data_IF_274050552897
#
_entry.id   IF_274050552897
#
_cell.length_a   1.000
_cell.length_b   1.000
_cell.length_c   1.000
_cell.angle_alpha   90.00
_cell.angle_beta   90.00
_cell.angle_gamma   90.00
#
_symmetry.space_group_name_H-M   'P 1'
#
loop_
_entity.id
_entity.type
_entity.pdbx_description
1 polymer ?
#
# COMPACT_ATOMS: atom_id res chain seq x y z
N UNK A 1 2.44 78.43 -8.81
CA UNK A 1 0.64 77.89 -9.27
C UNK A 1 0.71 77.55 -10.27
N UNK A 2 0.39 76.54 -10.74
CA UNK A 2 -0.68 76.41 -11.99
C UNK A 2 0.47 76.35 -12.93
N UNK A 3 0.33 75.43 -14.32
CA UNK A 3 -1.29 75.11 -15.00
C UNK A 3 -0.55 73.81 -15.85
N UNK A 4 -0.79 72.56 -16.01
CA UNK A 4 -0.83 71.43 -16.52
C UNK A 4 -0.77 71.69 -17.89
N UNK A 5 0.38 71.25 -19.18
CA UNK A 5 0.33 70.70 -20.15
C UNK A 5 0.30 69.55 -20.44
N UNK A 6 -1.02 69.19 -21.12
CA UNK A 6 -1.20 67.81 -22.14
C UNK A 6 0.42 67.94 -23.27
N UNK A 7 1.05 66.61 -23.22
CA UNK A 7 1.53 66.32 -24.66
C UNK A 7 1.14 64.90 -24.68
N UNK A 8 0.20 64.81 -25.94
CA UNK A 8 -0.52 63.42 -26.90
C UNK A 8 0.70 62.68 -26.80
N UNK A 9 1.15 61.29 -26.65
CA UNK A 9 1.93 60.77 -27.10
C UNK A 9 1.67 60.15 -28.68
N UNK A 10 3.19 59.86 -29.14
CA UNK A 10 3.16 59.68 -30.54
C UNK A 10 2.85 58.07 -31.27
N UNK A 11 2.28 58.16 -32.33
CA UNK A 11 2.54 56.83 -33.29
C UNK A 11 3.32 55.65 -32.71
N UNK A 12 2.76 54.55 -32.70
CA UNK A 12 3.41 53.05 -32.70
C UNK A 12 2.59 52.14 -33.24
N UNK A 13 2.97 51.87 -34.40
CA UNK A 13 2.63 50.86 -34.83
C UNK A 13 1.94 49.02 -34.39
N UNK A 14 0.62 48.91 -34.45
CA UNK A 14 0.17 47.76 -33.85
C UNK A 14 0.13 46.80 -34.47
N UNK A 15 1.94 46.04 -34.70
CA UNK A 15 2.60 44.74 -35.42
C UNK A 15 1.90 43.91 -34.60
N UNK A 16 0.63 43.10 -34.89
CA UNK A 16 -0.19 41.56 -34.76
C UNK A 16 0.75 40.69 -34.83
N UNK A 17 1.89 40.15 -33.92
CA UNK A 17 2.08 39.00 -33.95
C UNK A 17 1.28 37.71 -33.60
N UNK A 18 1.06 36.94 -34.65
CA UNK A 18 0.21 35.90 -34.55
C UNK A 18 1.16 34.95 -33.95
N UNK A 19 0.47 34.44 -32.49
CA UNK A 19 0.64 33.57 -31.67
C UNK A 19 0.46 32.11 -32.30
N UNK A 20 1.14 31.64 -32.72
CA UNK A 20 1.14 29.96 -32.76
C UNK A 20 0.83 29.53 -31.31
N UNK A 21 0.00 28.66 -31.39
CA UNK A 21 -0.70 28.12 -30.14
C UNK A 21 -0.23 26.50 -30.69
N UNK A 22 0.94 26.04 -30.50
CA UNK A 22 1.80 24.59 -30.26
C UNK A 22 1.17 23.91 -28.72
N UNK A 23 -0.51 23.12 -29.08
CA UNK A 23 -1.35 22.33 -28.00
C UNK A 23 -0.38 21.14 -27.64
N UNK A 24 0.21 22.01 -26.68
CA UNK A 24 1.12 20.70 -25.73
C UNK A 24 -0.05 19.96 -25.13
N UNK A 25 0.22 18.38 -25.52
CA UNK A 25 -0.80 17.73 -25.13
C UNK A 25 -1.03 17.91 -23.48
N UNK A 26 -1.84 18.00 -22.48
CA UNK A 26 -1.59 18.64 -21.05
C UNK A 26 -1.18 16.72 -20.55
N UNK A 27 0.48 17.28 -19.55
CA UNK A 27 0.45 16.26 -18.66
C UNK A 27 -0.03 15.39 -17.79
N UNK A 28 -1.10 14.76 -18.15
CA UNK A 28 -1.68 14.37 -16.86
C UNK A 28 -0.79 13.74 -15.95
N UNK A 29 -1.00 14.52 -14.86
CA UNK A 29 -0.76 13.87 -13.18
C UNK A 29 -1.54 12.36 -13.24
N UNK A 30 -0.74 11.53 -13.23
CA UNK A 30 -1.34 10.42 -12.43
C UNK A 30 -1.42 10.33 -11.37
N UNK A 31 -2.39 10.45 -10.75
CA UNK A 31 -2.83 10.44 -9.15
C UNK A 31 -2.42 9.25 -8.54
N UNK A 32 -1.19 9.09 -8.08
CA UNK A 32 -1.40 7.48 -7.57
C UNK A 32 -2.33 6.92 -6.89
N UNK A 33 -3.06 5.73 -7.59
CA UNK A 33 -4.27 5.50 -6.79
C UNK A 33 -3.40 4.77 -4.81
N UNK A 34 -4.01 5.47 -4.10
CA UNK A 34 -3.92 5.08 -2.79
C UNK A 34 -3.95 3.24 -2.79
N UNK A 35 -2.85 3.12 -2.31
CA UNK A 35 -2.06 1.34 -2.29
C UNK A 35 -3.30 1.15 -1.22
N UNK A 36 -4.03 -0.31 -1.28
CA UNK A 36 -5.00 -0.57 -0.41
C UNK A 36 -3.94 -0.77 0.94
N UNK A 37 -4.63 -0.93 2.18
CA UNK A 37 -4.04 -1.02 3.26
C UNK A 37 -3.37 -2.71 3.64
N UNK A 38 -2.10 -2.69 3.91
CA UNK A 38 -1.95 -3.88 3.87
C UNK A 38 -2.01 -4.78 4.14
N UNK A 39 -2.40 -5.96 3.93
CA UNK A 39 -3.45 -7.30 4.81
C UNK A 39 -2.00 -8.48 4.05
N UNK A 40 -2.55 -9.29 5.38
CA UNK A 40 -1.61 -10.63 5.84
C UNK A 40 -1.96 -11.30 4.51
N UNK A 41 -1.36 -12.36 3.84
CA UNK A 41 -1.11 -13.57 3.15
C UNK A 41 -1.49 -14.77 3.57
N UNK A 42 -1.41 -15.92 2.89
CA UNK A 42 -1.45 -17.19 3.18
C UNK A 42 0.05 -17.47 2.79
N UNK A 43 1.21 -17.64 3.46
CA UNK A 43 2.14 -17.38 3.51
C UNK A 43 3.06 -18.92 3.81
N UNK A 44 3.10 -19.84 2.42
CA UNK A 44 4.56 -20.76 2.54
C UNK A 44 5.60 -20.88 2.77
N UNK A 45 6.08 -21.12 3.70
CA UNK A 45 8.06 -20.88 4.30
C UNK A 45 8.86 -22.70 4.30
N UNK A 46 9.82 -22.27 2.90
CA UNK A 46 10.82 -23.17 2.94
C UNK A 46 12.01 -23.26 3.31
N UNK A 47 12.34 -23.56 4.64
CA UNK A 47 13.75 -23.31 5.14
C UNK A 47 14.71 -24.17 4.79
N UNK A 48 15.78 -23.69 4.43
CA UNK A 48 16.72 -24.75 4.02
C UNK A 48 17.73 -25.94 4.88
N UNK A 49 16.77 -25.76 5.86
CA UNK A 49 17.57 -26.99 7.00
C UNK A 49 15.89 -28.20 6.60
N UNK A 50 15.27 -28.11 5.56
CA UNK A 50 14.67 -29.13 5.23
C UNK A 50 12.82 -28.90 6.14
N UNK A 51 12.63 -27.84 6.98
CA UNK A 51 11.30 -27.89 6.98
C UNK A 51 10.76 -26.84 6.40
N UNK A 52 9.56 -27.39 6.40
CA UNK A 52 8.28 -26.43 5.58
C UNK A 52 7.12 -26.05 6.44
N UNK A 53 6.44 -25.05 6.96
CA UNK A 53 5.27 -24.67 7.46
C UNK A 53 4.47 -23.66 6.74
N UNK A 54 3.08 -23.41 7.15
CA UNK A 54 2.41 -22.51 6.53
C UNK A 54 1.79 -21.25 7.90
N UNK A 55 1.31 -20.01 7.15
CA UNK A 55 0.86 -19.35 8.08
C UNK A 55 0.22 -18.09 7.45
N UNK A 56 -1.18 -17.92 8.42
CA UNK A 56 -2.06 -17.02 8.10
C UNK A 56 -1.63 -15.41 7.66
N UNK A 57 -0.97 -15.65 8.48
CA UNK A 57 -0.05 -13.89 9.03
C UNK A 57 0.96 -13.61 8.41
N UNK A 58 1.51 -14.11 7.04
CA UNK A 58 2.41 -13.55 6.26
C UNK A 58 2.14 -12.31 5.72
N UNK A 59 3.21 -11.30 6.02
CA UNK A 59 3.23 -9.84 5.45
C UNK A 59 4.36 -9.64 4.32
N UNK A 60 3.82 -8.91 3.41
CA UNK A 60 4.54 -8.93 2.53
C UNK A 60 5.88 -8.19 2.47
N UNK A 61 7.03 -8.92 2.18
CA UNK A 61 8.64 -8.58 2.53
C UNK A 61 8.63 -8.66 3.83
N UNK A 62 8.27 -9.47 4.18
CA UNK A 62 8.65 -9.58 6.40
C UNK A 62 8.95 -11.46 6.11
N UNK A 63 9.91 -11.92 6.70
CA UNK A 63 10.03 -13.01 7.11
C UNK A 63 9.88 -13.63 8.94
N UNK A 64 9.46 -15.25 8.93
CA UNK A 64 9.69 -15.90 9.99
C UNK A 64 10.86 -16.40 10.24
N UNK A 65 10.98 -16.61 11.67
CA UNK A 65 12.21 -17.48 11.78
C UNK A 65 12.00 -18.67 12.06
N UNK A 66 12.88 -19.75 11.69
CA UNK A 66 12.64 -21.13 11.61
C UNK A 66 13.11 -21.21 12.94
N UNK A 67 11.43 -22.08 13.84
CA UNK A 67 11.84 -23.04 15.14
C UNK A 67 13.21 -23.84 15.23
N UNK A 68 13.66 -24.15 14.35
CA UNK A 68 15.12 -25.33 14.53
C UNK A 68 16.22 -24.62 14.47
N UNK A 69 16.81 -23.62 13.36
CA UNK A 69 18.15 -23.07 12.99
C UNK A 69 18.03 -21.73 13.22
N UNK A 70 16.91 -21.74 13.70
CA UNK A 70 16.61 -19.38 14.07
C UNK A 70 17.15 -18.78 12.81
N UNK A 71 17.10 -19.12 12.07
CA UNK A 71 17.06 -18.32 11.00
C UNK A 71 16.04 -17.69 10.32
N UNK A 72 16.64 -16.54 9.84
CA UNK A 72 15.01 -15.77 9.00
C UNK A 72 14.84 -16.60 7.48
N UNK A 73 13.38 -16.63 7.32
CA UNK A 73 13.18 -17.54 6.53
C UNK A 73 11.89 -16.59 5.55
N UNK A 74 12.42 -16.06 4.63
CA UNK A 74 11.04 -15.35 3.86
C UNK A 74 10.30 -16.48 3.02
N UNK A 75 8.58 -16.04 3.15
CA UNK A 75 7.88 -17.42 2.35
C UNK A 75 7.81 -17.30 0.73
N UNK A 76 8.51 -18.36 0.75
CA UNK A 76 8.74 -19.15 -0.75
C UNK A 76 7.12 -18.68 -1.66
N UNK A 77 5.77 -18.96 -1.08
CA UNK A 77 4.95 -18.34 -2.09
C UNK A 77 3.52 -17.86 -1.02
N UNK A 78 3.16 -16.78 -1.13
CA UNK A 78 2.40 -16.29 -0.67
C UNK A 78 0.96 -15.66 -1.50
N UNK A 79 0.00 -16.11 -1.30
CA UNK A 79 -1.35 -15.94 -1.89
C UNK A 79 -2.74 -15.15 -0.83
N UNK A 80 -3.31 -14.67 -0.96
CA UNK A 80 -4.82 -14.02 -0.71
C UNK A 80 -5.39 -14.79 0.37
N UNK A 81 -5.71 -14.46 1.72
CA UNK A 81 -6.17 -15.06 2.82
C UNK A 81 -7.95 -15.53 1.79
N UNK A 82 -8.32 -16.95 1.88
CA UNK A 82 -9.36 -17.17 1.42
C UNK A 82 -10.47 -17.46 2.50
N UNK A 83 -11.89 -16.92 2.49
CA UNK A 83 -12.81 -17.63 3.59
C UNK A 83 -12.58 -18.67 4.57
N UNK A 84 -12.24 -19.86 3.56
CA UNK A 84 -11.76 -21.14 4.51
C UNK A 84 -10.44 -20.77 5.17
N UNK A 85 -9.48 -20.10 4.84
CA UNK A 85 -8.29 -20.01 5.74
C UNK A 85 -8.59 -19.17 7.02
N UNK A 86 -10.08 -18.34 7.27
CA UNK A 86 -10.26 -17.42 8.46
C UNK A 86 -11.20 -18.42 9.27
N UNK A 87 -10.76 -18.94 10.36
CA UNK A 87 -11.40 -19.47 11.44
C UNK A 87 -11.92 -18.47 12.40
N UNK A 88 -13.27 -18.51 12.51
CA UNK A 88 -14.20 -17.47 13.34
C UNK A 88 -13.59 -18.04 15.28
N UNK A 89 -12.51 -19.30 15.15
CA UNK A 89 -12.38 -19.23 16.73
C UNK A 89 -11.01 -18.38 16.43
N UNK A 90 -11.16 -17.84 17.80
CA UNK A 90 -10.39 -16.95 18.06
C UNK A 90 -8.97 -17.60 19.04
N UNK A 91 -9.32 -18.98 19.52
CA UNK A 91 -8.28 -19.62 20.44
C UNK A 91 -7.63 -20.64 19.17
N UNK A 92 -8.21 -20.88 17.86
CA UNK A 92 -7.55 -21.26 16.81
C UNK A 92 -7.10 -21.06 15.50
N UNK A 93 -6.69 -19.35 15.73
CA UNK A 93 -6.11 -18.73 15.03
C UNK A 93 -4.38 -19.18 15.60
N UNK A 94 -3.95 -20.28 15.42
CA UNK A 94 -2.43 -20.60 15.61
C UNK A 94 -1.44 -19.22 15.78
N UNK A 95 -1.33 -18.85 17.04
CA UNK A 95 -0.62 -17.87 17.09
C UNK A 95 0.91 -17.85 17.56
N UNK A 96 1.16 -17.55 15.70
CA UNK A 96 2.54 -18.01 15.91
C UNK A 96 3.22 -17.02 16.68
N UNK A 97 4.74 -17.54 17.66
CA UNK A 97 5.33 -16.91 18.40
C UNK A 97 5.80 -15.62 18.04
N UNK A 98 5.47 -14.45 19.05
CA UNK A 98 5.95 -13.03 18.29
C UNK A 98 7.54 -13.27 18.03
N UNK A 99 8.11 -13.83 18.94
CA UNK A 99 9.77 -13.49 18.55
C UNK A 99 9.58 -14.37 17.21
N UNK A 100 9.49 -15.47 16.61
CA UNK A 100 9.72 -15.80 15.08
C UNK A 100 9.03 -14.93 13.94
N UNK A 101 8.31 -13.61 14.27
CA UNK A 101 7.61 -13.34 13.01
C UNK A 101 8.31 -11.28 13.50
N UNK A 102 8.95 -11.21 12.12
CA UNK A 102 9.92 -10.12 11.92
C UNK A 102 7.92 -9.15 12.17
N UNK A 103 7.59 -8.89 11.41
CA UNK A 103 6.00 -7.92 11.95
C UNK A 103 5.75 -7.89 13.17
N UNK A 104 5.66 -9.19 13.76
CA UNK A 104 5.65 -8.79 15.27
C UNK A 104 6.34 -7.82 15.90
N UNK A 105 8.11 -8.27 15.78
CA UNK A 105 9.12 -7.46 16.04
C UNK A 105 8.74 -5.67 15.99
N UNK A 106 8.46 -5.86 14.80
CA UNK A 106 8.15 -4.26 14.19
C UNK A 106 7.30 -3.85 15.18
N UNK A 107 6.20 -4.22 15.53
CA UNK A 107 5.22 -3.40 15.80
C UNK A 107 4.89 -3.70 17.69
N UNK A 108 6.38 -4.35 17.85
CA UNK A 108 5.82 -4.64 19.68
C UNK A 108 5.28 -5.27 20.15
N UNK A 109 4.30 -6.35 19.07
CA UNK A 109 2.73 -5.89 19.63
C UNK A 109 2.45 -7.40 18.75
N UNK A 110 1.48 -7.85 18.52
CA UNK A 110 0.49 -9.37 17.55
C UNK A 110 0.63 -8.68 16.45
N UNK A 111 0.81 -9.19 15.69
CA UNK A 111 0.09 -8.66 14.15
C UNK A 111 -1.02 -9.20 13.78
N UNK A 112 -1.60 -10.04 14.83
CA UNK A 112 -2.93 -10.69 14.28
C UNK A 112 -4.27 -9.64 14.31
N UNK A 113 -3.88 -8.62 15.45
CA UNK A 113 -4.92 -8.69 16.44
C UNK A 113 -6.10 -7.37 15.40
N UNK A 114 -5.63 -6.88 13.99
CA UNK A 114 -6.70 -6.50 13.80
C UNK A 114 -7.57 -6.88 12.29
N UNK A 115 -7.91 -8.31 11.85
CA UNK A 115 -8.13 -8.34 10.75
C UNK A 115 -9.86 -9.34 11.46
N UNK A 116 -10.83 -8.73 11.69
CA UNK A 116 -12.06 -8.66 11.67
C UNK A 116 -12.51 -8.26 9.92
N UNK A 117 -12.12 -8.87 8.87
CA UNK A 117 -12.55 -8.95 7.49
C UNK A 117 -13.79 -8.97 8.32
N UNK A 118 -14.57 -8.81 8.41
CA UNK A 118 -16.69 -8.58 8.51
C UNK A 118 -16.56 -9.42 6.74
N UNK A 119 -16.75 -10.01 6.16
CA UNK A 119 -17.52 -10.40 4.76
C UNK A 119 -18.29 -9.52 4.62
N UNK A 120 -17.96 -8.73 3.71
CA UNK A 120 -18.78 -7.81 2.50
C UNK A 120 -20.26 -8.13 2.38
N UNK A 121 -20.64 -9.37 2.78
CA UNK A 121 -21.76 -10.08 2.26
C UNK A 121 -23.23 -10.06 3.44
N UNK A 122 -23.30 -8.45 4.10
CA UNK A 122 -24.51 -8.75 4.98
C UNK A 122 -24.87 -7.08 5.09
N UNK A 123 -25.04 -6.85 3.76
CA UNK A 123 -25.52 -5.47 3.21
C UNK A 123 -26.80 -6.40 2.41
N UNK A 124 -27.11 -7.18 2.33
CA UNK A 124 -28.74 -7.50 1.43
C UNK A 124 -29.41 -8.80 2.09
N UNK A 125 -29.82 -8.66 3.10
CA UNK A 125 -31.41 -9.14 3.48
C UNK A 125 -31.78 -8.11 4.36
N UNK A 126 -32.77 -7.98 3.38
CA UNK A 126 -34.05 -6.56 4.51
C UNK A 126 -35.19 -7.17 3.58
#
# INVERSE_FOLDING_TARGET
MGCFSSKSGDSGENRRYSISHTSYPPFRHQVPTPKPPARPRFGEYRCICGRTWSSRLSWQGNYQICKRCKRSVHPHSQRELLPSDITNDKEKCEQHPKELCQKCKQLGSYCGKRQNVKPRYQARLR
#
